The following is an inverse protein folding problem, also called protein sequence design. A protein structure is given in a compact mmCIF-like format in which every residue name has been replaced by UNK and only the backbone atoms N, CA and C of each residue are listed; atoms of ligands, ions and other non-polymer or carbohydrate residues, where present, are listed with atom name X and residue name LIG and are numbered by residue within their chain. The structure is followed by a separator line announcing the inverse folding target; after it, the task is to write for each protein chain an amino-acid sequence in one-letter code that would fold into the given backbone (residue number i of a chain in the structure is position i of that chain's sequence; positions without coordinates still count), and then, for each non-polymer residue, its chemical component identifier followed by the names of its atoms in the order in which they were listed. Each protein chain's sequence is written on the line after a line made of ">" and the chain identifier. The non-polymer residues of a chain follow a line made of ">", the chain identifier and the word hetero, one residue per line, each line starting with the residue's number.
data_IF_148218572836
#
_entry.id   IF_148218572836
#
_cell.length_a   1.000
_cell.length_b   1.000
_cell.length_c   1.000
_cell.angle_alpha   90.00
_cell.angle_beta   90.00
_cell.angle_gamma   90.00
#
_symmetry.space_group_name_H-M   'P 1'
#
loop_
_entity.id
_entity.type
_entity.pdbx_description
1 polymer ?
#
# COMPACT_ATOMS: atom_id res chain seq x y z
N UNK A 1 43.44 4.94 26.41
CA UNK A 1 42.46 5.08 25.52
C UNK A 1 42.57 3.52 24.26
N UNK A 2 41.76 2.81 24.54
CA UNK A 2 41.89 1.60 23.85
C UNK A 2 40.72 1.66 23.26
N UNK A 3 39.85 2.08 21.75
CA UNK A 3 39.22 2.05 21.15
C UNK A 3 38.71 0.92 20.59
N UNK A 4 37.42 -0.04 20.87
CA UNK A 4 37.21 -1.36 20.52
C UNK A 4 37.49 -1.42 19.67
N UNK A 5 38.38 -3.12 19.09
CA UNK A 5 38.02 -3.30 17.42
C UNK A 5 36.50 -3.42 16.97
N UNK A 6 36.85 -2.83 15.97
CA UNK A 6 35.35 -3.14 14.88
C UNK A 6 34.88 -4.06 14.40
N UNK A 7 34.24 -4.61 14.71
CA UNK A 7 33.42 -6.27 14.76
C UNK A 7 33.73 -6.71 13.04
N UNK A 8 33.64 -7.40 12.62
CA UNK A 8 33.68 -8.51 11.44
C UNK A 8 32.07 -7.72 11.17
N UNK A 9 32.12 -7.23 9.94
CA UNK A 9 30.98 -7.23 9.30
C UNK A 9 30.13 -8.28 9.01
N UNK A 10 28.80 -8.86 9.52
CA UNK A 10 27.71 -9.82 9.04
C UNK A 10 27.99 -9.56 7.73
N UNK A 11 27.88 -10.57 7.06
CA UNK A 11 27.46 -12.03 5.77
C UNK A 11 26.50 -11.17 5.43
N UNK A 12 25.51 -10.27 5.82
CA UNK A 12 24.31 -9.86 6.16
C UNK A 12 23.51 -8.94 4.49
N UNK A 13 23.42 -9.92 3.82
CA UNK A 13 22.99 -9.82 2.55
C UNK A 13 21.97 -8.88 2.01
N UNK A 14 21.13 -8.22 3.35
CA UNK A 14 20.22 -7.27 3.26
C UNK A 14 20.90 -5.95 3.19
N UNK A 15 21.64 -6.21 4.11
CA UNK A 15 22.41 -4.77 4.67
C UNK A 15 23.26 -4.49 2.91
N UNK A 16 24.00 -5.40 2.28
CA UNK A 16 24.90 -5.43 1.09
C UNK A 16 24.25 -4.45 -0.41
N UNK A 17 22.43 -5.44 0.07
CA UNK A 17 21.14 -5.12 -0.87
C UNK A 17 21.23 -3.36 -0.75
N UNK A 18 20.93 -3.15 0.58
CA UNK A 18 20.69 -1.35 1.06
C UNK A 18 21.90 -0.62 0.43
N UNK A 19 23.20 -1.19 0.77
CA UNK A 19 24.79 -0.66 1.05
C UNK A 19 24.57 -0.21 -1.14
N UNK A 20 23.85 -1.26 -2.34
CA UNK A 20 24.12 -1.31 -2.93
C UNK A 20 22.69 -0.51 -4.24
N UNK A 21 22.15 -0.13 -3.02
CA UNK A 21 20.86 0.83 -3.85
C UNK A 21 21.46 2.01 -3.53
N UNK A 22 22.46 2.23 -2.45
CA UNK A 22 22.52 3.38 -2.09
C UNK A 22 23.91 4.03 -3.25
N UNK A 23 24.56 3.22 -3.56
CA UNK A 23 25.68 3.67 -4.34
C UNK A 23 25.25 3.65 -5.78
N UNK A 24 24.16 3.32 -6.13
CA UNK A 24 24.01 3.69 -7.65
C UNK A 24 24.03 5.26 -7.97
N UNK A 25 23.89 5.83 -7.20
CA UNK A 25 23.96 7.42 -7.08
C UNK A 25 22.54 7.99 -7.57
N UNK A 26 22.50 9.21 -7.73
CA UNK A 26 21.23 10.06 -7.93
C UNK A 26 20.82 9.66 -9.43
N UNK A 27 20.21 8.27 -9.78
CA UNK A 27 19.68 8.15 -10.76
C UNK A 27 18.57 8.89 -11.44
N UNK A 28 18.34 10.14 -11.93
CA UNK A 28 17.43 10.65 -12.05
C UNK A 28 16.73 9.81 -13.19
N UNK A 29 15.47 9.62 -13.50
CA UNK A 29 14.90 8.62 -14.08
C UNK A 29 15.00 9.02 -15.68
N UNK A 30 15.16 10.58 -15.93
CA UNK A 30 15.45 11.42 -17.17
C UNK A 30 16.43 10.29 -18.26
N UNK A 31 16.91 9.76 -17.68
CA UNK A 31 18.52 9.08 -17.90
C UNK A 31 17.70 7.18 -18.65
N UNK A 32 16.52 7.01 -17.72
CA UNK A 32 15.98 5.29 -18.42
C UNK A 32 14.67 5.87 -19.09
N UNK A 33 15.81 5.14 -20.54
CA UNK A 33 15.34 4.74 -21.33
C UNK A 33 14.72 3.38 -21.82
N UNK A 34 13.90 2.57 -20.55
CA UNK A 34 12.84 1.45 -20.50
C UNK A 34 11.78 1.79 -20.47
N UNK A 35 11.05 1.25 -21.37
CA UNK A 35 9.46 1.21 -20.93
C UNK A 35 9.12 1.23 -19.42
N UNK A 36 7.82 1.40 -18.69
CA UNK A 36 7.04 1.01 -17.78
C UNK A 36 7.66 -0.02 -17.29
N UNK A 37 7.53 -0.82 -16.14
CA UNK A 37 7.43 -1.91 -15.82
C UNK A 37 6.27 -2.66 -16.10
N UNK A 38 4.81 -1.29 -15.81
CA UNK A 38 3.68 -2.27 -15.84
C UNK A 38 3.01 -1.79 -14.18
N UNK A 39 3.98 -1.36 -13.23
CA UNK A 39 3.76 -2.14 -11.74
C UNK A 39 3.36 0.01 -11.47
N UNK A 40 2.62 0.05 -9.93
CA UNK A 40 2.25 1.49 -9.65
C UNK A 40 3.63 1.78 -8.39
N UNK A 41 3.68 2.86 -8.01
CA UNK A 41 4.71 3.24 -6.95
C UNK A 41 3.89 3.79 -5.79
N UNK A 42 3.96 2.18 -4.90
CA UNK A 42 2.90 2.42 -3.67
C UNK A 42 2.83 3.65 -2.89
N UNK A 43 4.62 4.45 -2.38
CA UNK A 43 4.04 5.50 -2.49
C UNK A 43 3.71 6.89 -2.55
N UNK A 44 3.35 7.16 -4.14
CA UNK A 44 3.51 8.26 -4.92
C UNK A 44 2.30 7.90 -5.93
N UNK A 45 1.48 6.82 -6.25
CA UNK A 45 0.89 6.28 -7.72
C UNK A 45 1.92 6.44 -9.21
N UNK A 46 2.52 7.00 -8.91
CA UNK A 46 3.20 6.69 -10.71
C UNK A 46 4.06 5.40 -10.49
N UNK A 47 3.93 5.90 -12.08
CA UNK A 47 4.54 4.40 -12.51
C UNK A 47 6.15 4.13 -12.13
N UNK A 48 6.12 2.65 -12.15
CA UNK A 48 7.80 2.14 -12.07
C UNK A 48 8.20 1.70 -13.08
N UNK A 49 9.84 1.49 -12.81
CA UNK A 49 10.81 1.65 -14.30
C UNK A 49 11.76 0.60 -13.60
N UNK A 50 11.68 -0.73 -14.49
CA UNK A 50 13.49 -1.20 -14.04
C UNK A 50 14.05 -1.01 -14.18
N UNK A 51 14.98 -1.08 -13.26
CA UNK A 51 16.32 0.02 -13.57
C UNK A 51 17.66 -1.47 -12.86
N UNK A 52 18.28 -1.32 -13.82
CA UNK A 52 19.72 -2.58 -13.76
C UNK A 52 19.46 -3.82 -14.51
N UNK A 53 20.74 -4.27 -14.72
CA UNK A 53 21.05 -5.64 -15.41
C UNK A 53 21.21 -6.83 -14.63
N UNK A 54 21.23 -6.72 -13.36
CA UNK A 54 21.59 -7.62 -12.52
C UNK A 54 20.99 -8.77 -12.57
N UNK A 55 21.04 -9.67 -11.87
CA UNK A 55 20.34 -10.88 -11.66
C UNK A 55 18.81 -10.51 -10.50
N UNK A 56 19.16 -9.51 -10.04
CA UNK A 56 17.67 -9.30 -9.17
C UNK A 56 16.88 -7.80 -9.74
N UNK A 57 16.07 -7.83 -10.32
CA UNK A 57 15.64 -6.80 -10.89
C UNK A 57 15.40 -5.75 -9.52
N UNK A 58 15.31 -4.43 -9.86
CA UNK A 58 15.04 -3.10 -9.31
C UNK A 58 13.71 -2.44 -9.70
N UNK A 59 13.22 -1.83 -8.97
CA UNK A 59 12.45 -0.72 -9.63
C UNK A 59 12.69 0.42 -8.72
N UNK A 60 11.96 1.36 -9.61
CA UNK A 60 12.43 2.99 -9.26
C UNK A 60 10.87 3.77 -10.18
N UNK A 61 10.74 4.42 -8.98
CA UNK A 61 9.15 5.39 -9.99
C UNK A 61 10.15 7.14 -9.93
N UNK A 62 9.32 7.78 -10.94
CA UNK A 62 9.94 8.76 -11.89
C UNK A 62 10.48 9.95 -10.64
N UNK A 63 10.05 9.87 -9.40
CA UNK A 63 10.40 10.76 -8.16
C UNK A 63 10.99 10.04 -7.19
N UNK A 64 11.82 9.08 -7.45
CA UNK A 64 12.88 8.34 -6.39
C UNK A 64 12.83 7.45 -5.58
N UNK A 65 11.33 6.79 -5.66
CA UNK A 65 11.07 5.84 -4.52
C UNK A 65 12.11 4.48 -5.07
N UNK A 66 12.44 3.64 -4.70
CA UNK A 66 13.51 2.38 -4.99
C UNK A 66 12.99 1.12 -4.27
N UNK A 67 12.35 -0.01 -4.98
CA UNK A 67 12.10 -0.99 -4.44
C UNK A 67 13.01 -2.32 -4.86
N UNK A 68 13.49 -3.18 -3.84
CA UNK A 68 13.24 -4.74 -4.49
C UNK A 68 11.99 -5.17 -4.55
N UNK A 69 11.92 -6.45 -5.21
CA UNK A 69 11.00 -7.31 -6.21
C UNK A 69 9.71 -7.66 -4.69
N UNK A 70 10.93 -7.97 -3.45
CA UNK A 70 10.19 -8.16 -2.18
C UNK A 70 9.53 -7.01 -1.36
N UNK A 71 10.26 -6.62 -1.19
CA UNK A 71 9.94 -4.46 -1.10
C UNK A 71 8.53 -3.98 -1.21
N UNK A 72 8.67 -4.26 -2.86
CA UNK A 72 7.73 -3.58 -3.73
C UNK A 72 6.21 -4.66 -3.13
N UNK A 73 5.95 -5.67 -2.79
CA UNK A 73 5.53 -6.49 -2.84
C UNK A 73 4.46 -6.46 -1.43
N UNK A 74 5.56 -6.61 -0.14
CA UNK A 74 4.97 -5.98 0.80
C UNK A 74 4.68 -4.27 1.00
N UNK A 75 5.03 -3.58 0.31
CA UNK A 75 4.63 -2.25 0.17
C UNK A 75 3.18 -2.20 -0.72
N UNK A 76 3.02 -2.89 -1.15
CA UNK A 76 1.94 -3.55 -2.08
C UNK A 76 0.78 -3.57 -1.09
N UNK A 77 1.01 -4.32 -0.16
CA UNK A 77 0.01 -5.14 0.37
C UNK A 77 -0.29 -3.54 1.72
N UNK A 78 0.75 -3.28 1.82
CA UNK A 78 0.09 -2.11 2.87
C UNK A 78 -0.64 -1.25 2.24
N UNK A 79 -0.26 -0.69 1.04
CA UNK A 79 -1.11 0.11 0.45
C UNK A 79 -2.30 -0.39 0.06
N UNK A 80 -2.52 -1.30 -0.53
CA UNK A 80 -3.99 -2.12 -0.88
C UNK A 80 -4.59 -1.96 0.78
N UNK A 81 -4.11 -2.74 2.12
CA UNK A 81 -5.12 -2.70 3.18
C UNK A 81 -5.28 -0.85 3.58
N UNK A 82 -4.54 -0.21 3.55
CA UNK A 82 -4.63 1.12 3.32
C UNK A 82 -6.07 2.02 2.69
N UNK A 83 -6.05 1.50 1.30
CA UNK A 83 -6.55 1.86 0.35
C UNK A 83 -8.36 0.85 0.77
N UNK A 84 -8.50 -0.17 1.08
CA UNK A 84 -9.36 -0.91 1.83
C UNK A 84 -10.18 -0.21 2.56
N UNK A 85 -9.77 -0.21 3.88
CA UNK A 85 -9.58 0.93 5.31
C UNK A 85 -10.25 2.48 4.31
N UNK A 86 -9.74 2.74 3.91
CA UNK A 86 -10.29 4.24 3.23
C UNK A 86 -11.47 3.68 2.32
N UNK A 87 -11.90 3.35 1.71
CA UNK A 87 -12.85 2.47 0.68
C UNK A 87 -14.10 2.27 1.91
N UNK A 88 -13.98 1.36 3.38
CA UNK A 88 -14.86 1.20 3.81
C UNK A 88 -15.63 2.63 4.94
N UNK A 89 -14.54 3.62 5.10
CA UNK A 89 -14.20 4.81 5.49
C UNK A 89 -15.45 5.50 5.34
N UNK A 90 -14.96 5.64 3.82
CA UNK A 90 -15.99 6.41 2.95
C UNK A 90 -17.14 5.99 2.84
N UNK A 91 -17.62 4.44 2.82
CA UNK A 91 -19.12 3.80 2.63
C UNK A 91 -19.80 3.90 4.24
N UNK A 92 -19.21 4.11 5.49
CA UNK A 92 -19.61 4.57 6.78
C UNK A 92 -19.96 6.24 6.90
N UNK A 93 -19.19 6.73 6.15
CA UNK A 93 -19.51 8.14 6.13
C UNK A 93 -21.07 8.53 5.18
N UNK A 94 -20.71 7.42 3.91
CA UNK A 94 -21.83 7.52 2.80
C UNK A 94 -23.23 7.50 3.63
N UNK A 95 -23.44 6.36 4.40
CA UNK A 95 -24.18 5.41 4.95
C UNK A 95 -25.10 6.30 6.11
N UNK A 96 -24.18 7.19 6.70
CA UNK A 96 -24.22 7.73 7.68
C UNK A 96 -25.07 9.44 7.49
N UNK A 97 -24.24 10.12 6.68
CA UNK A 97 -24.96 10.98 5.41
C UNK A 97 -26.52 10.92 4.66
N UNK A 98 -26.60 9.75 4.40
CA UNK A 98 -28.06 9.51 3.57
C UNK A 98 -28.84 9.18 4.65
N UNK A 99 -29.00 8.86 5.63
CA UNK A 99 -29.48 8.77 6.77
C UNK A 99 -29.72 9.70 7.55
N UNK A 100 -29.01 10.31 7.64
CA UNK A 100 -29.47 11.97 8.04
C UNK A 100 -30.28 12.93 7.07
N UNK A 101 -29.90 12.38 6.03
CA UNK A 101 -30.94 12.96 4.82
C UNK A 101 -32.44 12.56 4.63
N UNK A 102 -32.36 11.15 5.05
CA UNK A 102 -33.66 10.59 4.83
C UNK A 102 -34.43 11.17 5.78
N UNK A 103 -34.10 11.22 7.40
CA UNK A 103 -34.70 12.02 8.07
C UNK A 103 -35.10 13.54 8.70
N UNK A 104 -34.33 14.28 7.28
CA UNK A 104 -34.79 15.39 7.53
C UNK A 104 -36.02 15.69 6.27
N UNK A 105 -35.55 14.66 5.24
CA UNK A 105 -36.74 14.73 4.42
C UNK A 105 -38.32 13.94 4.58
N UNK A 106 -38.08 13.24 5.93
CA UNK A 106 -39.22 12.48 6.54
C UNK A 106 -39.99 13.11 7.00
N UNK A 107 -40.51 14.86 7.25
CA UNK A 107 -41.68 15.42 7.90
C UNK A 107 -42.34 15.95 6.41
N UNK A 108 -42.00 15.68 5.41
CA UNK A 108 -42.42 15.84 3.68
C UNK A 108 -43.00 14.72 3.00
N UNK A 109 -42.30 13.38 3.85
CA UNK A 109 -42.92 12.11 3.36
C UNK A 109 -42.67 11.99 1.47
N UNK A 110 -41.56 12.34 1.24
CA UNK A 110 -41.28 12.67 0.00
C UNK A 110 -40.39 11.23 -0.25
N UNK A 111 -40.56 11.19 -2.05
CA UNK A 111 -40.16 9.60 -2.46
C UNK A 111 -38.07 10.26 -2.58
N UNK A 112 -37.67 11.32 -2.00
CA UNK A 112 -36.36 11.86 -1.54
C UNK A 112 -36.34 11.44 -0.86
N UNK A 113 -37.01 10.55 0.22
CA UNK A 113 -36.24 10.41 1.69
C UNK A 113 -36.54 8.74 1.60
N UNK A 114 -36.85 8.50 0.48
CA UNK A 114 -36.90 6.91 0.30
C UNK A 114 -35.74 6.81 -0.55
N UNK A 115 -35.26 7.37 -1.55
CA UNK A 115 -34.00 7.30 -2.01
C UNK A 115 -32.74 7.83 -1.21
N UNK A 116 -33.29 8.09 -0.07
CA UNK A 116 -31.90 8.22 0.61
C UNK A 116 -31.34 7.17 1.95
N UNK A 117 -32.81 6.52 2.39
CA UNK A 117 -32.42 5.12 2.95
C UNK A 117 -32.00 4.02 2.16
N UNK A 118 -32.63 4.17 0.52
CA UNK A 118 -31.85 3.37 0.04
C UNK A 118 -30.05 3.39 -0.28
N UNK A 119 -30.05 4.28 -0.64
CA UNK A 119 -28.81 5.05 -0.34
C UNK A 119 -27.57 4.48 0.73
N UNK A 120 -28.21 4.98 1.91
CA UNK A 120 -27.56 4.44 3.04
C UNK A 120 -27.89 2.93 2.93
N UNK A 121 -28.34 2.09 3.05
CA UNK A 121 -28.29 0.60 2.70
C UNK A 121 -28.03 -0.25 2.05
N UNK A 122 -27.83 0.68 0.81
CA UNK A 122 -26.27 -0.43 -0.43
C UNK A 122 -24.84 0.26 0.42
N UNK A 123 -24.97 1.36 1.13
CA UNK A 123 -23.49 1.75 1.33
C UNK A 123 -23.02 1.06 2.96
N UNK A 124 -23.88 0.36 3.49
CA UNK A 124 -24.12 -0.26 4.35
C UNK A 124 -23.49 -1.85 4.19
N UNK A 125 -24.12 -2.79 2.88
CA UNK A 125 -24.05 -3.66 2.57
C UNK A 125 -22.61 -3.85 1.84
N UNK A 126 -22.39 -2.54 1.23
CA UNK A 126 -21.02 -2.69 0.30
C UNK A 126 -19.55 -2.74 1.69
N UNK A 127 -20.32 -2.01 3.32
CA UNK A 127 -19.53 -2.05 3.99
C UNK A 127 -18.89 -2.97 4.64
N UNK A 128 -19.99 -4.02 4.67
CA UNK A 128 -19.92 -5.23 5.41
C UNK A 128 -19.40 -6.06 4.62
N UNK A 129 -19.47 -5.73 3.22
CA UNK A 129 -18.70 -7.12 2.53
C UNK A 129 -16.94 -6.50 2.49
N UNK A 130 -16.28 -5.24 2.58
CA UNK A 130 -15.09 -4.75 2.64
C UNK A 130 -14.90 -4.96 3.98
N UNK A 131 -15.63 -5.36 5.06
CA UNK A 131 -14.86 -5.02 6.46
C UNK A 131 -15.14 -7.21 6.39
N UNK A 132 -15.39 -7.84 5.47
CA UNK A 132 -15.75 -9.30 5.22
C UNK A 132 -13.82 -9.67 4.67
N UNK A 133 -13.78 -8.87 3.53
CA UNK A 133 -12.31 -8.84 3.24
C UNK A 133 -11.24 -8.41 3.56
N UNK A 134 -11.31 -7.56 4.31
CA UNK A 134 -10.17 -7.27 5.01
C UNK A 134 -9.90 -8.68 5.82
N UNK A 135 -11.17 -8.46 6.98
CA UNK A 135 -10.62 -9.77 7.79
C UNK A 135 -10.05 -10.82 7.45
N UNK A 136 -9.90 -10.91 5.62
CA UNK A 136 -9.84 -12.61 5.23
C UNK A 136 -8.23 -11.99 5.05
N UNK A 137 -8.35 -10.61 4.46
CA UNK A 137 -6.83 -10.62 3.80
C UNK A 137 -5.80 -9.99 5.02
N UNK A 138 -6.24 -9.96 6.22
CA UNK A 138 -5.48 -9.49 7.19
C UNK A 138 -4.98 -10.66 8.38
N UNK A 139 -5.68 -11.55 7.84
CA UNK A 139 -5.94 -13.43 8.50
C UNK A 139 -4.27 -14.29 8.02
N UNK A 140 -4.05 -13.60 6.87
CA UNK A 140 -3.16 -14.37 6.28
C UNK A 140 -1.39 -14.14 6.88
N UNK A 141 -0.69 -14.88 6.99
CA UNK A 141 0.47 -14.99 8.24
C UNK A 141 0.90 -14.18 7.11
N UNK A 142 2.00 -13.16 7.86
CA UNK A 142 3.11 -12.74 7.38
C UNK A 142 4.32 -13.40 7.97
N UNK A 143 4.45 -13.73 7.04
CA UNK A 143 6.02 -14.67 7.07
C UNK A 143 7.53 -13.94 7.37
N UNK A 144 7.14 -13.28 8.42
CA UNK A 144 8.46 -13.03 9.04
C UNK A 144 8.36 -13.05 10.68
N UNK A 145 8.36 -14.44 11.48
CA UNK A 145 9.71 -14.62 12.12
C UNK A 145 9.90 -16.17 12.31
N UNK A 146 10.64 -16.53 11.16
CA UNK A 146 12.03 -17.78 11.51
C UNK A 146 13.08 -17.68 11.41
N UNK A 147 13.91 -16.84 12.38
CA UNK A 147 15.26 -16.81 12.63
C UNK A 147 15.40 -17.61 13.94
N UNK A 148 16.00 -18.83 13.14
CA UNK A 148 16.56 -19.91 14.25
C UNK A 148 17.44 -19.26 15.18
N UNK A 149 17.38 -19.12 16.27
CA UNK A 149 17.97 -18.96 17.66
C UNK A 149 19.20 -19.86 17.11
N UNK A 150 20.76 -19.59 17.30
CA UNK A 150 21.49 -20.76 17.52
C UNK A 150 22.65 -19.80 17.80
#
# INVERSE_FOLDING_TARGET
>A
MDLPERRPAHDDKLLDAEVAISELGPLTTDELDTPPAGFGCPSCGGSLFQVGGGPVPRYRCRVGHAWSPESLLDEQAVALEGALWMALRALEEKSALSRRMATAGAHRQSASADRFNDMARDAEVAGATLRRLIARLGSAPHADDTTPSS
#
